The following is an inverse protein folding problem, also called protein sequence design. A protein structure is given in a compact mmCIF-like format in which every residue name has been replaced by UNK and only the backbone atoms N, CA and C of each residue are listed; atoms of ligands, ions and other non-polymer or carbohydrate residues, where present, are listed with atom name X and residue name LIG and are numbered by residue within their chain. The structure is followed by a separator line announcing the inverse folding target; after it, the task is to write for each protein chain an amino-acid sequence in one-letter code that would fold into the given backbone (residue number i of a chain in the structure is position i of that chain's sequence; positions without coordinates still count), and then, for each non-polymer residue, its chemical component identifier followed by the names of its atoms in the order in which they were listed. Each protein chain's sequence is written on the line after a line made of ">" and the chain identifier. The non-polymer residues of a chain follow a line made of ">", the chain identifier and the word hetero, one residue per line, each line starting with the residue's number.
data_IF_149383725849
#
_entry.id   IF_149383725849
#
_cell.length_a   1.000
_cell.length_b   1.000
_cell.length_c   1.000
_cell.angle_alpha   90.00
_cell.angle_beta   90.00
_cell.angle_gamma   90.00
#
_symmetry.space_group_name_H-M   'P 1'
#
loop_
_entity.id
_entity.type
_entity.pdbx_description
1 polymer ?
#
# COMPACT_ATOMS: atom_id res chain seq x y z
N UNK A 1 -5.62 17.07 31.44
CA UNK A 1 -4.32 16.37 30.37
C UNK A 1 -4.76 15.15 29.81
N UNK A 2 -4.33 15.94 28.89
CA UNK A 2 -5.42 15.25 27.43
C UNK A 2 -4.16 13.75 27.31
N UNK A 3 -4.40 12.26 27.30
CA UNK A 3 -4.01 11.33 26.94
C UNK A 3 -3.38 11.35 25.47
N UNK A 4 -2.28 11.44 24.88
CA UNK A 4 -2.11 11.28 23.15
C UNK A 4 -2.27 9.89 23.22
N UNK A 5 -3.12 9.35 22.78
CA UNK A 5 -2.55 7.83 22.34
C UNK A 5 -1.94 7.98 21.05
N UNK A 6 -0.77 7.31 21.64
CA UNK A 6 0.59 6.95 20.54
C UNK A 6 -0.42 5.82 19.78
N UNK A 7 -0.33 6.45 18.71
CA UNK A 7 -0.89 5.76 17.57
C UNK A 7 0.07 4.97 16.57
N UNK A 8 0.81 3.81 16.65
CA UNK A 8 1.68 2.94 15.62
C UNK A 8 0.90 3.03 14.21
N UNK A 9 1.33 3.91 13.45
CA UNK A 9 1.17 4.08 12.03
C UNK A 9 1.97 3.58 11.19
N UNK A 10 1.94 2.18 10.87
CA UNK A 10 2.37 1.91 9.69
C UNK A 10 2.47 2.68 7.99
N UNK A 11 3.70 3.31 7.90
CA UNK A 11 3.61 4.19 6.76
C UNK A 11 3.88 2.90 5.35
N UNK A 12 3.98 1.34 5.87
CA UNK A 12 4.17 0.57 4.81
C UNK A 12 2.97 0.39 4.54
N UNK A 13 1.86 0.25 4.75
CA UNK A 13 0.41 -0.07 4.19
C UNK A 13 0.33 -1.54 5.42
N UNK A 14 -1.26 -2.00 5.53
CA UNK A 14 -1.29 -2.84 5.78
C UNK A 14 -2.53 -3.50 4.53
N UNK A 15 -3.85 -4.50 5.22
CA UNK A 15 -4.25 -4.81 4.47
C UNK A 15 -5.02 -5.86 4.41
N UNK A 16 -6.81 -5.73 4.80
CA UNK A 16 -7.65 -7.23 4.96
C UNK A 16 -7.54 -7.92 3.61
N UNK A 17 -7.46 -9.06 3.05
CA UNK A 17 -7.96 -9.93 2.31
C UNK A 17 -8.05 -11.09 2.87
N UNK A 18 -9.52 -12.19 1.91
CA UNK A 18 -10.02 -13.04 2.38
C UNK A 18 -10.06 -13.14 4.49
N UNK A 19 -10.11 -12.38 4.79
CA UNK A 19 -10.49 -12.07 6.03
C UNK A 19 -9.38 -12.37 7.18
N UNK A 20 -8.18 -12.23 6.40
CA UNK A 20 -6.73 -12.37 7.13
C UNK A 20 -6.06 -10.70 7.38
N UNK A 21 -5.34 -10.42 8.21
CA UNK A 21 -4.72 -9.53 8.21
C UNK A 21 -3.51 -9.27 7.47
N UNK A 22 -2.33 -8.29 6.76
CA UNK A 22 -1.35 -8.81 6.23
C UNK A 22 -0.77 -7.58 6.66
N UNK A 23 0.57 -7.62 7.16
CA UNK A 23 1.77 -6.58 7.71
C UNK A 23 2.72 -7.03 6.98
N UNK A 24 3.64 -6.33 6.65
CA UNK A 24 5.01 -6.02 6.03
C UNK A 24 5.81 -6.42 7.65
N UNK A 25 6.76 -7.04 7.83
CA UNK A 25 7.72 -7.07 8.96
C UNK A 25 9.35 -7.46 8.36
N UNK A 26 10.27 -6.65 8.97
CA UNK A 26 11.40 -6.70 8.49
C UNK A 26 12.25 -7.49 9.65
N UNK A 27 12.53 -8.88 9.37
CA UNK A 27 14.22 -8.88 10.08
C UNK A 27 15.08 -8.40 9.99
N UNK A 28 15.85 -7.46 11.33
CA UNK A 28 17.23 -6.89 11.33
C UNK A 28 18.35 -7.98 11.68
N UNK A 29 18.62 -8.53 10.65
CA UNK A 29 19.74 -9.30 11.36
C UNK A 29 21.36 -7.95 11.09
N UNK A 30 21.11 -7.98 12.59
CA UNK A 30 22.61 -7.34 13.08
C UNK A 30 23.64 -7.52 12.62
N UNK A 31 24.09 -8.67 11.33
CA UNK A 31 25.38 -8.83 11.04
C UNK A 31 25.18 -8.74 9.47
N UNK A 32 23.80 -8.23 8.67
CA UNK A 32 24.05 -8.21 7.60
C UNK A 32 23.41 -6.63 7.25
N UNK A 33 23.80 -5.80 5.78
CA UNK A 33 23.17 -5.09 5.46
C UNK A 33 21.46 -4.92 4.70
N UNK A 34 21.50 -6.67 4.55
CA UNK A 34 20.10 -6.94 4.14
C UNK A 34 18.97 -6.93 4.76
N UNK A 35 17.81 -6.38 4.81
CA UNK A 35 16.60 -6.47 5.05
C UNK A 35 16.00 -7.40 4.28
N UNK A 36 15.80 -8.60 5.47
CA UNK A 36 14.40 -9.53 5.15
C UNK A 36 13.00 -9.08 5.30
N UNK A 37 12.88 -9.33 4.72
CA UNK A 37 11.33 -8.88 4.59
C UNK A 37 10.12 -9.80 4.46
N UNK A 38 9.46 -10.36 5.45
CA UNK A 38 8.59 -11.06 5.49
C UNK A 38 6.93 -10.40 5.22
N UNK A 39 5.95 -10.85 4.98
CA UNK A 39 4.62 -10.21 5.05
C UNK A 39 4.20 -11.48 5.98
N UNK A 40 3.36 -10.62 7.52
CA UNK A 40 2.40 -11.64 8.32
C UNK A 40 1.12 -11.53 7.87
N UNK A 41 0.66 -12.60 8.27
CA UNK A 41 -0.36 -13.27 7.91
C UNK A 41 -0.91 -13.33 9.14
N UNK A 42 -2.34 -12.72 9.82
CA UNK A 42 -2.86 -12.98 10.96
C UNK A 42 -4.38 -13.19 10.70
N UNK A 43 -4.96 -14.07 11.25
CA UNK A 43 -6.92 -14.09 11.23
C UNK A 43 -6.95 -12.95 11.96
N UNK A 44 -8.23 -12.58 12.17
CA UNK A 44 -8.79 -11.23 12.94
C UNK A 44 -8.58 -11.61 13.82
N UNK A 45 -8.73 -13.03 14.31
CA UNK A 45 -9.03 -13.55 16.17
C UNK A 45 -7.06 -13.43 16.63
N UNK A 46 -6.14 -13.37 15.81
CA UNK A 46 -5.06 -13.60 16.37
C UNK A 46 -4.77 -14.98 16.50
N UNK A 47 -5.24 -16.11 15.87
CA UNK A 47 -5.03 -17.45 15.92
C UNK A 47 -4.76 -18.45 15.19
N UNK A 48 -4.75 -18.21 14.03
CA UNK A 48 -3.77 -18.31 12.63
C UNK A 48 -2.74 -17.41 12.16
N UNK A 49 -1.92 -17.70 12.28
CA UNK A 49 -0.47 -17.01 12.01
C UNK A 49 0.33 -16.97 11.07
N UNK A 50 0.76 -16.88 9.99
CA UNK A 50 1.36 -17.49 9.12
C UNK A 50 2.38 -16.01 8.31
N UNK A 51 3.43 -16.71 7.67
CA UNK A 51 4.77 -15.47 7.11
C UNK A 51 4.86 -16.01 6.04
N UNK A 52 4.60 -15.04 4.51
CA UNK A 52 5.05 -15.69 3.80
C UNK A 52 6.92 -14.76 3.27
N UNK A 53 7.39 -15.39 3.23
CA UNK A 53 8.86 -14.84 2.41
C UNK A 53 8.97 -14.44 1.23
N UNK A 54 9.05 -13.13 1.09
CA UNK A 54 9.23 -12.38 0.22
C UNK A 54 10.20 -13.21 -1.06
N UNK A 55 9.71 -13.26 -2.60
CA UNK A 55 10.16 -13.92 -3.14
C UNK A 55 11.91 -13.52 -2.72
N UNK A 56 13.38 -14.30 -3.14
CA UNK A 56 14.74 -13.99 -3.27
C UNK A 56 14.70 -12.92 -4.41
N UNK A 57 15.10 -11.81 -4.32
CA UNK A 57 14.51 -10.66 -4.75
C UNK A 57 16.14 -9.80 -4.57
N UNK A 58 16.96 -10.52 -5.25
CA UNK A 58 18.45 -9.32 -5.32
C UNK A 58 18.39 -8.35 -3.88
N UNK A 59 18.91 -8.40 -3.13
CA UNK A 59 19.46 -7.55 -2.03
C UNK A 59 18.91 -6.34 -1.33
N UNK A 60 18.67 -5.84 -1.91
CA UNK A 60 18.20 -4.20 -1.91
C UNK A 60 16.62 -4.13 -1.87
N UNK A 61 15.69 -3.77 -1.30
CA UNK A 61 14.59 -3.34 -1.46
C UNK A 61 14.15 -2.03 -0.51
N UNK A 62 14.59 -1.02 -0.79
CA UNK A 62 14.55 0.20 -0.10
C UNK A 62 12.82 0.78 1.15
N UNK A 63 11.86 0.15 0.58
CA UNK A 63 10.67 0.13 1.02
C UNK A 63 9.27 -1.08 0.39
N UNK A 64 8.79 -0.70 1.10
CA UNK A 64 7.43 -1.94 1.25
C UNK A 64 6.05 -1.41 1.41
N UNK A 65 5.53 -0.74 -0.05
CA UNK A 65 4.05 -0.90 0.52
C UNK A 65 3.14 -2.22 0.41
N UNK A 66 2.30 -2.20 0.82
CA UNK A 66 1.39 -3.43 0.70
C UNK A 66 -0.30 -2.82 0.58
N UNK A 67 -0.95 -3.33 -0.11
CA UNK A 67 -1.91 -2.97 -0.49
C UNK A 67 -2.98 -3.79 -1.16
N UNK A 68 -4.63 -3.58 -1.55
CA UNK A 68 -5.43 -4.89 -2.63
C UNK A 68 -5.77 -3.72 -3.45
N UNK A 69 -5.73 -3.96 -4.79
CA UNK A 69 -6.63 -3.58 -5.75
C UNK A 69 -6.71 -5.00 -6.60
N UNK A 70 -7.97 -4.76 -6.66
CA UNK A 70 -9.27 -5.71 -7.42
C UNK A 70 -9.29 -6.70 -7.35
N UNK A 71 -9.43 -7.05 -5.65
CA UNK A 71 -9.14 -8.52 -4.50
C UNK A 71 -8.09 -8.81 -4.61
N UNK A 72 -6.92 -8.64 -5.35
CA UNK A 72 -5.90 -9.13 -5.03
C UNK A 72 -4.46 -7.88 -4.19
N UNK A 73 -3.79 -9.05 -3.19
CA UNK A 73 -2.81 -8.35 -2.63
C UNK A 73 -1.54 -7.98 -3.62
N UNK A 74 -1.64 -7.03 -3.31
CA UNK A 74 0.02 -5.72 -4.37
C UNK A 74 0.81 -5.22 -3.05
N UNK A 75 1.91 -5.39 -3.78
CA UNK A 75 2.89 -5.08 -2.78
C UNK A 75 4.15 -4.42 -4.26
N UNK A 76 4.55 -3.00 -3.42
CA UNK A 76 5.33 -2.19 -4.32
C UNK A 76 6.74 -2.21 -3.27
N UNK A 77 7.55 -2.00 -4.54
CA UNK A 77 9.08 -2.41 -3.75
C UNK A 77 9.94 -0.76 -4.45
N UNK A 78 10.91 -0.54 -3.70
CA UNK A 78 11.77 0.18 -4.74
C UNK A 78 13.35 -0.49 -4.77
N UNK A 79 13.95 -1.18 -6.17
CA UNK A 79 15.13 -1.21 -6.29
C UNK A 79 16.06 -0.44 -5.87
N UNK A 80 16.53 -0.37 -4.57
CA UNK A 80 17.59 0.38 -4.09
C UNK A 80 19.12 -0.32 -4.71
N UNK A 81 19.99 1.16 -5.60
CA UNK A 81 21.15 1.06 -5.20
C UNK A 81 22.28 1.67 -4.20
N UNK A 82 23.18 0.72 -4.06
CA UNK A 82 23.90 1.49 -2.81
C UNK A 82 25.23 2.23 -3.73
N UNK A 83 25.85 3.43 -3.44
CA UNK A 83 26.46 4.26 -3.84
C UNK A 83 27.49 4.67 -2.82
N UNK A 84 28.64 5.40 -3.25
CA UNK A 84 29.31 6.13 -2.22
C UNK A 84 28.85 7.40 -1.41
N UNK A 85 27.56 7.87 -2.04
CA UNK A 85 27.19 9.15 -1.61
C UNK A 85 25.44 8.98 -0.58
N UNK A 86 25.07 7.07 -0.68
CA UNK A 86 24.52 6.85 0.14
C UNK A 86 23.17 5.56 -0.83
N UNK A 87 22.41 5.38 -0.30
CA UNK A 87 21.64 4.65 -0.91
C UNK A 87 20.18 5.15 -1.44
N UNK A 88 19.71 4.76 -2.98
CA UNK A 88 19.06 5.83 -3.80
C UNK A 88 18.18 4.20 -4.53
N UNK A 89 16.84 4.75 -4.98
CA UNK A 89 15.73 4.37 -6.02
C UNK A 89 15.87 4.59 -6.95
N UNK A 90 15.96 3.33 -8.65
CA UNK A 90 15.78 4.00 -9.59
C UNK A 90 14.71 3.88 -10.07
N UNK A 91 14.09 3.09 -9.57
CA UNK A 91 12.46 2.17 -10.07
C UNK A 91 11.66 1.39 -8.82
N UNK A 92 10.49 1.51 -9.33
CA UNK A 92 9.72 0.89 -8.47
C UNK A 92 9.14 -0.25 -9.28
N UNK A 93 8.80 -1.82 -8.20
CA UNK A 93 7.98 -2.85 -9.00
C UNK A 93 7.22 -2.78 -8.12
N UNK A 94 5.78 -3.04 -8.90
CA UNK A 94 4.41 -3.51 -8.49
C UNK A 94 4.46 -5.35 -8.86
N UNK A 95 4.29 -5.95 -7.34
CA UNK A 95 3.89 -7.24 -7.52
C UNK A 95 2.29 -7.71 -7.05
N UNK A 96 1.87 -8.45 -7.32
CA UNK A 96 0.42 -9.02 -7.12
C UNK A 96 0.84 -10.80 -6.57
N UNK A 97 0.37 -10.58 -5.44
CA UNK A 97 0.25 -12.13 -5.23
C UNK A 97 -1.24 -13.17 -6.03
N UNK A 98 -0.58 -14.21 -6.68
CA UNK A 98 -1.46 -14.90 -7.53
C UNK A 98 -1.58 -16.01 -6.84
N UNK A 99 -3.23 -16.03 -7.36
CA UNK A 99 -3.88 -17.14 -6.50
C UNK A 99 -3.54 -18.06 -5.12
N UNK A 100 -3.74 -16.90 -3.96
CA UNK A 100 -3.75 -16.66 -2.78
C UNK A 100 -4.33 -17.69 -2.31
N UNK A 101 -5.45 -18.75 -2.68
CA UNK A 101 -5.82 -20.08 -1.98
C UNK A 101 -4.97 -20.71 -2.16
N UNK A 102 -4.52 -21.08 -3.01
CA UNK A 102 -3.65 -22.35 -4.06
C UNK A 102 -2.28 -22.50 -2.09
N UNK A 103 -1.57 -21.29 -2.04
CA UNK A 103 -0.54 -21.31 -1.26
C UNK A 103 -1.03 -21.26 -0.07
N UNK A 104 -1.88 -22.00 0.57
CA UNK A 104 -2.60 -22.60 1.44
C UNK A 104 -2.24 -24.25 2.25
N UNK A 105 -1.96 -24.49 0.89
CA UNK A 105 -1.50 -25.58 1.12
C UNK A 105 -0.09 -26.08 0.98
N UNK A 106 0.29 -27.23 1.99
CA UNK A 106 2.31 -27.39 2.48
C UNK A 106 2.99 -26.14 1.53
N UNK A 107 3.84 -25.53 2.29
CA UNK A 107 5.05 -24.64 1.71
C UNK A 107 4.97 -24.60 0.67
N UNK A 108 4.18 -24.28 0.01
CA UNK A 108 4.31 -23.54 -1.58
C UNK A 108 4.88 -22.39 -0.98
N UNK A 109 6.05 -21.91 -2.08
CA UNK A 109 6.44 -20.27 -1.73
C UNK A 109 5.36 -19.22 -2.50
N UNK A 110 4.50 -18.62 -1.46
CA UNK A 110 4.15 -17.64 -2.27
C UNK A 110 4.15 -17.38 -3.44
N UNK A 111 3.59 -17.06 -5.12
CA UNK A 111 3.56 -17.16 -6.29
C UNK A 111 3.20 -15.67 -6.43
N UNK A 112 4.52 -14.94 -6.13
CA UNK A 112 4.23 -13.18 -6.60
C UNK A 112 4.57 -12.82 -8.11
N UNK A 113 3.68 -12.56 -8.66
CA UNK A 113 4.21 -11.96 -10.05
C UNK A 113 4.38 -10.59 -10.06
N UNK A 114 5.88 -9.89 -11.06
CA UNK A 114 5.62 -8.88 -11.59
C UNK A 114 5.03 -8.41 -12.42
N UNK A 115 3.82 -7.45 -11.83
CA UNK A 115 3.16 -6.84 -12.82
C UNK A 115 3.16 -5.84 -13.41
N UNK A 116 4.18 -4.84 -12.85
CA UNK A 116 4.86 -3.57 -13.81
C UNK A 116 5.76 -3.07 -13.00
N UNK A 117 6.81 -2.67 -14.03
CA UNK A 117 7.79 -1.80 -12.99
C UNK A 117 8.05 -0.59 -13.89
N UNK A 118 8.05 0.62 -12.89
CA UNK A 118 7.91 2.20 -13.19
C UNK A 118 9.41 3.05 -12.47
N UNK A 119 10.26 3.50 -13.36
CA UNK A 119 11.35 4.60 -12.98
C UNK A 119 10.88 5.56 -12.12
N UNK A 120 11.67 6.18 -11.07
CA UNK A 120 11.61 7.04 -10.72
C UNK A 120 11.53 8.56 -11.79
N UNK A 121 11.73 8.16 -13.01
CA UNK A 121 12.38 9.05 -14.29
C UNK A 121 11.09 9.32 -14.58
N UNK A 122 9.86 8.51 -14.72
CA UNK A 122 8.96 8.45 -15.42
C UNK A 122 8.03 9.10 -14.45
N UNK A 123 8.02 8.57 -12.70
CA UNK A 123 7.10 9.24 -11.97
C UNK A 123 7.66 10.04 -11.09
N UNK A 124 8.25 10.35 -11.22
CA UNK A 124 9.21 11.77 -10.49
C UNK A 124 10.21 13.24 -11.56
N UNK A 125 10.44 12.07 -12.35
CA UNK A 125 11.42 13.05 -13.49
C UNK A 125 12.39 13.22 -13.38
N UNK A 126 12.69 12.42 -12.24
CA UNK A 126 13.78 12.21 -11.86
C UNK A 126 14.92 10.69 -11.95
N UNK A 127 16.36 10.97 -12.47
CA UNK A 127 17.14 9.51 -12.76
C UNK A 127 16.82 8.76 -11.39
N UNK A 128 17.29 8.98 -10.47
CA UNK A 128 16.78 8.17 -9.02
C UNK A 128 16.14 8.86 -8.07
N UNK A 129 15.76 8.41 -6.79
CA UNK A 129 15.08 9.40 -5.56
C UNK A 129 16.00 8.71 -4.28
N UNK A 130 15.59 9.26 -3.66
CA UNK A 130 16.31 8.72 -2.07
C UNK A 130 15.51 8.17 -1.36
N UNK A 131 16.09 6.97 -0.57
CA UNK A 131 15.02 6.25 -0.19
C UNK A 131 13.94 6.73 0.48
N UNK A 132 14.02 7.87 1.55
CA UNK A 132 12.99 8.67 1.74
C UNK A 132 12.78 9.63 1.38
N UNK A 133 12.67 10.00 0.10
CA UNK A 133 12.09 11.15 -1.06
C UNK A 133 11.08 10.82 -1.20
N UNK A 134 10.15 9.71 -1.61
CA UNK A 134 9.00 9.74 -1.36
C UNK A 134 7.86 8.75 -0.17
N UNK A 135 6.61 8.91 -0.20
CA UNK A 135 5.89 7.72 0.16
C UNK A 135 4.70 7.29 -0.44
N UNK A 136 5.00 6.24 -0.66
CA UNK A 136 3.72 5.41 -0.99
C UNK A 136 2.70 5.60 -0.35
N UNK A 137 1.38 6.00 -0.66
CA UNK A 137 0.19 6.17 0.43
C UNK A 137 -1.27 5.80 0.21
N UNK A 138 -1.57 5.06 -0.75
CA UNK A 138 -2.58 3.92 -1.11
C UNK A 138 -2.09 3.39 -2.39
N UNK A 139 -3.03 2.23 -2.39
CA UNK A 139 -3.45 1.48 -3.74
C UNK A 139 -4.82 2.01 -3.94
N UNK A 140 -5.66 2.13 -4.90
CA UNK A 140 -7.15 2.08 -4.82
C UNK A 140 -7.70 0.37 -4.44
N UNK A 141 -8.79 0.36 -4.22
CA UNK A 141 -9.06 -0.88 -4.25
C UNK A 141 -9.84 -1.57 -5.29
N UNK A 142 -10.56 -0.57 -5.95
CA UNK A 142 -11.47 -0.71 -7.31
C UNK A 142 -11.08 -0.81 -8.65
N UNK A 143 -9.36 0.28 -8.66
CA UNK A 143 -8.68 0.43 -9.85
C UNK A 143 -7.25 0.59 -9.80
N UNK A 144 -6.55 0.16 -10.70
CA UNK A 144 -5.05 0.35 -11.19
C UNK A 144 -4.32 1.88 -10.58
N UNK A 145 -4.65 2.15 -9.54
CA UNK A 145 -4.11 3.47 -9.36
C UNK A 145 -3.47 3.47 -7.88
N UNK A 146 -2.21 3.90 -7.94
CA UNK A 146 -1.15 4.51 -7.24
C UNK A 146 -1.48 5.54 -6.39
N UNK A 147 -1.22 5.92 -5.46
CA UNK A 147 -0.99 7.14 -4.76
C UNK A 147 0.16 7.31 -4.22
N UNK A 148 1.24 8.74 -4.44
CA UNK A 148 2.33 8.91 -4.08
C UNK A 148 2.66 10.35 -3.61
N UNK A 149 3.54 10.40 -2.20
CA UNK A 149 3.88 12.05 -2.23
C UNK A 149 5.81 11.81 -2.62
N UNK A 150 5.50 12.90 -3.18
CA UNK A 150 6.87 13.56 -3.40
C UNK A 150 7.52 14.36 -2.43
N UNK A 151 8.42 13.93 -1.46
CA UNK A 151 8.48 14.90 -0.57
C UNK A 151 9.70 15.79 -0.81
N UNK A 152 10.24 15.44 -1.46
CA UNK A 152 11.11 17.25 -2.49
C UNK A 152 10.65 18.44 -2.69
N UNK A 153 9.05 17.93 -3.32
CA UNK A 153 8.30 19.18 -4.05
C UNK A 153 7.22 19.45 -3.31
N UNK A 154 6.69 18.14 -2.05
CA UNK A 154 5.07 17.89 -1.42
C UNK A 154 4.18 18.27 -2.48
N UNK A 155 4.31 16.96 -3.67
CA UNK A 155 3.12 16.83 -4.69
C UNK A 155 2.31 15.51 -4.05
N UNK A 156 1.41 15.33 -3.92
CA UNK A 156 0.64 14.10 -3.91
C UNK A 156 0.45 14.01 -5.57
N UNK A 157 0.76 12.56 -5.74
CA UNK A 157 0.66 12.26 -7.29
C UNK A 157 -0.25 11.06 -7.13
N UNK A 158 -0.93 10.54 -8.54
CA UNK A 158 -1.69 8.90 -8.88
C UNK A 158 -0.48 8.68 -9.78
N UNK A 159 -0.52 7.27 -9.87
CA UNK A 159 -0.24 6.45 -11.17
C UNK A 159 -1.19 6.04 -11.42
N UNK A 160 -1.56 5.87 -12.75
CA UNK A 160 -2.32 4.78 -13.14
C UNK A 160 -1.82 3.87 -14.13
N UNK A 161 -1.90 2.64 -13.54
CA UNK A 161 -0.81 1.20 -13.90
C UNK A 161 -1.41 0.93 -15.42
N UNK A 162 -2.71 1.56 -15.95
CA UNK A 162 -3.43 0.63 -16.79
C UNK A 162 -3.07 1.84 -18.15
N UNK A 163 -2.93 2.99 -18.17
CA UNK A 163 -2.94 4.11 -19.00
C UNK A 163 -0.88 4.55 -19.06
N UNK A 164 -0.21 4.01 -17.80
CA UNK A 164 1.07 4.37 -17.24
C UNK A 164 0.94 5.90 -17.30
N UNK A 165 0.46 6.50 -16.87
CA UNK A 165 0.36 7.86 -16.85
C UNK A 165 0.38 8.32 -15.50
N UNK A 166 0.86 9.87 -14.86
CA UNK A 166 1.45 10.02 -13.63
C UNK A 166 0.71 11.45 -13.71
N UNK A 167 -0.36 11.80 -12.83
CA UNK A 167 -0.16 12.89 -12.21
C UNK A 167 -0.75 13.90 -11.35
N UNK A 168 -0.30 14.83 -11.22
CA UNK A 168 0.08 16.12 -10.16
C UNK A 168 -1.64 16.07 -9.58
N UNK A 169 -1.88 15.58 -8.74
CA UNK A 169 -3.19 16.38 -7.61
C UNK A 169 -2.90 17.20 -7.47
N UNK A 170 -2.07 17.56 -6.12
CA UNK A 170 -2.30 18.65 -5.48
C UNK A 170 -0.55 19.01 -4.80
N UNK A 171 -0.32 20.32 -4.46
CA UNK A 171 0.74 20.34 -3.87
C UNK A 171 0.62 20.32 -1.95
N UNK A 172 1.22 19.85 -1.40
CA UNK A 172 0.81 19.77 0.39
C UNK A 172 1.66 20.78 1.08
N UNK A 173 0.60 21.48 1.93
CA UNK A 173 1.57 22.55 2.91
C UNK A 173 2.40 21.74 3.46
N UNK A 174 3.81 22.50 4.22
CA UNK A 174 4.65 22.52 4.44
C UNK A 174 4.22 21.87 5.99
N UNK A 175 4.64 20.61 6.49
CA UNK A 175 3.86 19.88 7.70
C UNK A 175 3.07 18.40 7.26
N UNK A 176 2.57 18.31 6.02
CA UNK A 176 1.71 17.10 5.71
C UNK A 176 2.58 15.88 6.14
N UNK A 177 3.55 15.72 7.22
CA UNK A 177 4.18 14.48 7.75
C UNK A 177 2.98 13.01 7.66
N UNK A 178 1.92 12.85 7.64
CA UNK A 178 1.08 11.57 7.16
C UNK A 178 -0.44 12.35 6.42
N UNK A 179 0.01 11.67 5.96
CA UNK A 179 -1.52 11.71 4.75
C UNK A 179 -1.80 10.36 5.25
N UNK A 180 -2.95 9.87 5.48
CA UNK A 180 -3.62 8.56 6.37
C UNK A 180 -4.96 8.42 5.00
N UNK A 181 -4.98 7.67 4.06
CA UNK A 181 -6.09 6.89 3.58
C UNK A 181 -7.38 7.12 4.41
N UNK A 182 -8.67 7.65 4.12
CA UNK A 182 -9.58 7.20 4.58
C UNK A 182 -10.32 5.99 4.27
N UNK A 183 -10.22 5.13 4.98
CA UNK A 183 -11.17 4.02 4.85
C UNK A 183 -12.84 4.27 5.26
N UNK A 184 -14.22 3.98 4.93
CA UNK A 184 -15.05 4.83 5.06
C UNK A 184 -15.38 3.37 5.61
N UNK A 185 -15.40 3.39 7.30
CA UNK A 185 -16.00 1.76 8.02
C UNK A 185 -17.31 2.20 7.93
N UNK A 186 -18.01 1.14 6.27
CA UNK A 186 -19.47 1.25 6.53
C UNK A 186 -20.66 0.18 7.55
N UNK A 187 -20.55 0.19 8.55
CA UNK A 187 -20.57 -0.32 9.60
C UNK A 187 -22.32 -0.74 8.87
N UNK A 188 -22.64 -2.04 8.31
CA UNK A 188 -23.65 -2.75 7.74
C UNK A 188 -24.75 -2.87 8.74
N UNK A 189 -25.76 -0.79 9.01
CA UNK A 189 -26.70 -1.17 9.42
C UNK A 189 -27.10 -1.63 8.81
N UNK A 190 -28.14 -2.82 9.42
CA UNK A 190 -29.56 -3.99 8.40
C UNK A 190 -30.38 -2.66 7.82
N UNK A 191 -30.39 -2.60 6.96
CA UNK A 191 -31.24 -1.99 6.36
C UNK A 191 -33.03 -2.81 7.33
N UNK A 192 -33.02 -2.21 8.13
CA UNK A 192 -34.29 -2.50 8.40
C UNK A 192 -35.44 -2.23 7.11
N UNK A 193 -36.10 -3.11 6.08
CA UNK A 193 -36.87 -3.00 5.47
C UNK A 193 -38.55 -2.55 6.52
N UNK A 194 -38.26 -1.51 6.95
CA UNK A 194 -39.73 -1.07 6.89
C UNK A 194 -40.50 -0.41 5.77
N UNK A 195 -40.98 -1.32 5.11
CA UNK A 195 -42.30 -1.57 4.15
C UNK A 195 -43.22 -0.93 5.01
N UNK A 196 -43.00 0.64 4.55
CA UNK A 196 -44.38 1.07 4.47
C UNK A 196 -45.19 1.59 3.77
N UNK A 197 -45.95 1.91 3.55
CA UNK A 197 -46.96 2.23 2.27
C UNK A 197 -46.49 3.57 1.67
N UNK A 198 -46.89 3.57 0.49
CA UNK A 198 -46.73 5.26 -0.37
C UNK A 198 -47.29 5.65 -0.05
N UNK A 199 -46.98 7.09 0.45
CA UNK A 199 -47.43 8.39 0.42
C UNK A 199 -46.09 9.17 0.15
N UNK A 200 -46.48 10.11 -0.84
CA UNK A 200 -45.66 11.65 -1.20
C UNK A 200 -45.44 12.32 -0.12
N UNK A 201 -43.95 12.92 -0.68
CA UNK A 201 -43.70 14.13 -1.26
C UNK A 201 -42.34 14.63 -1.34
N UNK A 202 -42.14 15.66 -2.34
CA UNK A 202 -40.87 15.73 -2.65
C UNK A 202 -40.07 16.87 -1.93
N UNK A 203 -38.83 16.79 -2.62
CA UNK A 203 -37.78 17.66 -1.87
C UNK A 203 -36.09 16.91 -1.34
N UNK A 204 -35.23 17.21 -2.96
CA UNK A 204 -34.49 17.34 -3.04
C UNK A 204 -33.49 18.14 -2.42
N UNK A 205 -32.32 17.97 -1.69
CA UNK A 205 -31.26 19.00 -1.88
C UNK A 205 -29.98 18.62 -2.53
N UNK A 206 -29.66 19.38 -3.88
CA UNK A 206 -27.92 18.78 -4.34
C UNK A 206 -27.12 19.14 -3.49
N UNK A 207 -25.63 18.81 -3.08
CA UNK A 207 -24.79 18.88 -2.41
C UNK A 207 -23.63 19.19 -3.51
N UNK A 208 -22.68 20.36 -4.16
CA UNK A 208 -21.83 20.51 -4.29
C UNK A 208 -20.52 19.76 -4.51
#
# INVERSE_FOLDING_TARGET
>A
MLHHDEVIQSMLGWVIVNGMFHIPVYKHYWQSQTMDIQIAVVDMQGKKSRAFHWPDMNEFAAAVFIGQSQGCLHCITGHRKQEDHGAHVTELSIWVLEDYDATQEDNDAAQWALKQSVSCLQLFGEISCGVDDFDVIAIHPDRNLVFFVHRYNWKLMSYDMDSEEVCDLCTLGLGGRLITPYVPYFAGVPVLNCGAPTGFLEGQPTIL
#
